data_IF_355400975446
#
_entry.id   IF_355400975446
#
_cell.length_a   1.000
_cell.length_b   1.000
_cell.length_c   1.000
_cell.angle_alpha   90.00
_cell.angle_beta   90.00
_cell.angle_gamma   90.00
#
_symmetry.space_group_name_H-M   'P 1'
#
loop_
_entity.id
_entity.type
_entity.pdbx_description
1 polymer ?
#
# COMPACT_ATOMS: atom_id res chain seq x y z
N UNK A 1 -1.05 -28.05 -5.17
CA UNK A 1 -0.61 -27.39 -6.55
C UNK A 1 -0.65 -28.61 -7.72
N UNK A 2 -0.38 -28.63 -8.72
CA UNK A 2 -0.56 -29.62 -9.95
C UNK A 2 1.11 -29.60 -10.22
N UNK A 3 1.71 -30.85 -11.17
CA UNK A 3 2.31 -30.88 -11.31
C UNK A 3 3.13 -29.42 -12.22
N UNK A 4 2.53 -28.95 -13.25
CA UNK A 4 2.43 -28.00 -13.87
C UNK A 4 2.36 -26.63 -13.45
N UNK A 5 2.25 -26.48 -12.69
CA UNK A 5 1.95 -24.67 -11.69
C UNK A 5 2.81 -24.21 -11.93
N UNK A 6 3.96 -24.56 -11.64
CA UNK A 6 5.48 -23.63 -11.38
C UNK A 6 5.70 -22.83 -13.24
N UNK A 7 5.26 -24.14 -13.97
CA UNK A 7 5.99 -23.75 -15.39
C UNK A 7 4.53 -22.70 -16.04
N UNK A 8 3.87 -23.13 -16.08
CA UNK A 8 2.04 -22.29 -16.10
C UNK A 8 2.37 -20.87 -15.68
N UNK A 9 3.09 -20.34 -14.11
CA UNK A 9 3.21 -19.10 -14.14
C UNK A 9 4.46 -18.40 -14.12
N UNK A 10 5.49 -19.28 -14.97
CA UNK A 10 6.31 -18.91 -15.55
C UNK A 10 7.42 -18.78 -14.19
N UNK A 11 7.67 -19.34 -13.16
CA UNK A 11 8.17 -19.19 -11.98
C UNK A 11 9.66 -20.07 -12.08
N UNK A 12 10.72 -19.12 -11.93
CA UNK A 12 11.93 -19.96 -12.17
C UNK A 12 12.39 -20.92 -11.20
N UNK A 13 12.79 -21.60 -10.93
CA UNK A 13 13.87 -23.29 -10.10
C UNK A 13 14.66 -22.43 -9.58
N UNK A 14 15.29 -22.61 -8.76
CA UNK A 14 16.54 -21.51 -8.09
C UNK A 14 17.46 -22.97 -7.88
N UNK A 15 17.11 -23.81 -7.67
CA UNK A 15 17.84 -25.07 -7.26
C UNK A 15 16.91 -26.49 -7.10
N UNK A 16 17.93 -27.50 -7.19
CA UNK A 16 16.63 -28.94 -7.10
C UNK A 16 15.95 -29.03 -8.32
N UNK A 17 14.98 -29.82 -8.59
CA UNK A 17 14.06 -30.38 -9.06
C UNK A 17 12.74 -29.55 -8.60
N UNK A 18 11.75 -29.12 -9.64
CA UNK A 18 10.26 -28.80 -9.55
C UNK A 18 9.66 -30.57 -9.55
N UNK A 19 8.32 -30.43 -8.90
CA UNK A 19 7.47 -31.68 -8.95
C UNK A 19 7.10 -32.40 -10.38
N UNK A 20 7.29 -34.15 -10.77
CA UNK A 20 7.23 -34.25 -11.62
C UNK A 20 5.73 -35.40 -11.76
N UNK A 21 5.63 -36.06 -12.90
CA UNK A 21 4.34 -37.20 -12.54
C UNK A 21 5.10 -38.61 -11.82
N UNK A 22 6.09 -38.41 -11.20
CA UNK A 22 6.77 -39.71 -10.37
C UNK A 22 6.38 -39.68 -9.06
N UNK A 23 6.06 -38.17 -8.73
CA UNK A 23 5.65 -38.05 -7.20
C UNK A 23 4.19 -38.08 -6.73
N UNK A 24 4.22 -39.42 -6.81
CA UNK A 24 2.72 -40.03 -6.73
C UNK A 24 2.50 -39.79 -5.44
N UNK A 25 1.00 -40.35 -4.79
CA UNK A 25 0.46 -40.36 -3.73
C UNK A 25 1.29 -41.08 -3.04
N UNK A 26 1.71 -42.56 -3.22
CA UNK A 26 2.34 -43.53 -2.62
C UNK A 26 3.42 -43.24 -2.94
N UNK A 27 4.24 -42.27 -3.15
CA UNK A 27 5.86 -42.20 -3.12
C UNK A 27 6.14 -41.61 -1.89
N UNK A 28 6.87 -41.27 -2.10
CA UNK A 28 7.81 -39.83 -0.71
C UNK A 28 7.12 -38.83 -0.81
N UNK A 29 6.80 -38.30 0.30
CA UNK A 29 6.13 -37.07 0.16
C UNK A 29 7.41 -36.29 -0.04
N UNK A 30 7.26 -34.86 -0.74
CA UNK A 30 8.34 -34.14 -1.31
C UNK A 30 7.17 -32.46 -1.23
N UNK A 31 8.16 -31.79 -1.01
CA UNK A 31 7.88 -30.31 -1.15
C UNK A 31 8.83 -29.32 -1.74
N UNK A 32 8.25 -28.14 -2.10
CA UNK A 32 8.84 -27.18 -3.11
C UNK A 32 8.95 -26.05 -1.91
N UNK A 33 9.77 -25.21 -1.61
CA UNK A 33 10.07 -24.09 -0.86
C UNK A 33 10.22 -22.80 -1.12
N UNK A 34 9.83 -21.88 -0.52
CA UNK A 34 10.77 -20.25 -1.05
C UNK A 34 11.76 -19.89 -0.72
N UNK A 35 12.56 -19.39 -1.35
CA UNK A 35 14.53 -18.95 -1.05
C UNK A 35 14.39 -18.43 0.10
N UNK A 36 13.73 -17.54 0.49
CA UNK A 36 12.95 -17.19 2.38
C UNK A 36 13.02 -17.77 3.25
N UNK A 37 11.97 -18.88 2.89
CA UNK A 37 11.79 -20.18 3.58
C UNK A 37 13.10 -20.76 4.22
N UNK A 38 14.29 -21.19 3.04
CA UNK A 38 15.13 -21.93 2.76
C UNK A 38 16.09 -21.14 3.75
N UNK A 39 16.39 -19.72 3.45
CA UNK A 39 17.31 -19.10 4.40
C UNK A 39 16.92 -18.72 5.77
N UNK A 40 15.87 -18.96 6.15
CA UNK A 40 15.26 -18.52 7.60
C UNK A 40 15.53 -19.87 7.92
N UNK A 41 15.50 -21.54 7.78
CA UNK A 41 15.17 -22.26 8.23
C UNK A 41 16.24 -23.27 8.06
N UNK A 42 16.87 -23.21 7.05
CA UNK A 42 18.23 -23.93 7.09
C UNK A 42 19.69 -22.66 6.39
N UNK A 43 19.80 -21.88 7.87
CA UNK A 43 20.60 -20.73 7.28
C UNK A 43 22.45 -21.51 6.48
N UNK A 44 22.84 -21.30 5.87
CA UNK A 44 23.79 -21.73 5.51
C UNK A 44 24.81 -23.09 4.92
N UNK A 45 23.07 -23.79 4.56
CA UNK A 45 22.70 -25.15 4.71
C UNK A 45 21.87 -25.56 3.17
N UNK A 46 22.39 -26.25 2.64
CA UNK A 46 21.18 -26.89 1.41
C UNK A 46 20.31 -27.81 2.11
N UNK A 47 19.09 -26.75 1.82
CA UNK A 47 17.62 -27.56 1.96
C UNK A 47 17.44 -28.71 1.24
N UNK A 48 17.90 -28.64 0.10
CA UNK A 48 17.63 -29.81 -1.12
C UNK A 48 17.63 -31.11 -0.62
N UNK A 49 17.07 -32.29 -0.05
CA UNK A 49 17.24 -33.42 0.11
C UNK A 49 16.64 -33.32 2.03
N UNK A 50 17.29 -32.50 2.58
CA UNK A 50 16.51 -32.11 3.81
C UNK A 50 14.76 -32.30 4.29
N UNK A 51 14.96 -32.97 5.61
CA UNK A 51 13.48 -33.64 5.68
C UNK A 51 13.04 -32.27 6.92
N UNK A 52 11.14 -32.11 6.45
CA UNK A 52 10.26 -31.78 7.58
C UNK A 52 9.54 -32.33 7.86
N UNK A 53 9.63 -32.13 9.20
CA UNK A 53 8.09 -32.75 9.63
C UNK A 53 6.72 -31.87 9.94
N UNK A 54 5.63 -32.10 9.34
CA UNK A 54 4.36 -31.43 9.98
C UNK A 54 3.75 -32.13 10.92
N UNK A 55 4.31 -30.57 11.96
CA UNK A 55 3.62 -30.58 13.21
C UNK A 55 1.94 -30.55 13.42
N UNK A 56 1.17 -30.13 12.24
CA UNK A 56 -0.07 -29.72 12.82
C UNK A 56 -1.61 -31.02 12.55
N UNK A 57 -1.01 -32.29 12.29
CA UNK A 57 -1.45 -33.22 12.29
C UNK A 57 -1.99 -33.73 13.92
N UNK A 58 -3.20 -33.07 14.04
CA UNK A 58 -3.52 -33.03 15.09
C UNK A 58 -4.09 -34.67 15.62
N UNK A 59 -3.58 -35.14 15.90
CA UNK A 59 -3.91 -36.62 16.47
C UNK A 59 -3.28 -37.57 15.04
N UNK A 60 -2.66 -37.33 14.54
CA UNK A 60 -2.53 -37.96 13.73
C UNK A 60 -0.45 -38.30 13.53
N UNK A 61 -0.11 -39.28 13.11
CA UNK A 61 1.68 -39.21 13.20
C UNK A 61 2.08 -38.27 11.88
N UNK A 62 2.75 -37.55 12.32
CA UNK A 62 3.28 -36.41 11.75
C UNK A 62 4.40 -36.88 10.13
N UNK A 63 3.48 -36.46 9.27
CA UNK A 63 3.89 -36.40 7.93
C UNK A 63 5.49 -36.04 7.42
N UNK A 64 6.13 -36.64 7.14
CA UNK A 64 7.78 -36.12 6.74
C UNK A 64 8.08 -36.19 5.25
N UNK A 65 8.25 -34.43 4.86
CA UNK A 65 8.32 -33.93 3.64
C UNK A 65 9.84 -33.75 3.30
N UNK A 66 10.30 -34.10 1.87
CA UNK A 66 11.31 -33.97 1.47
C UNK A 66 11.88 -32.71 0.89
N UNK A 67 12.69 -31.88 1.01
CA UNK A 67 12.44 -30.47 0.30
C UNK A 67 13.27 -31.20 -1.09
N UNK A 68 12.46 -30.59 -2.20
CA UNK A 68 13.25 -31.52 -3.17
C UNK A 68 13.93 -29.66 -4.45
N UNK A 69 13.04 -28.93 -4.08
CA UNK A 69 13.43 -27.77 -5.16
C UNK A 69 13.05 -26.27 -4.18
N UNK A 70 13.72 -25.58 -4.99
CA UNK A 70 13.71 -23.75 -3.56
C UNK A 70 13.48 -22.85 -5.58
N UNK A 71 12.18 -22.37 -4.99
CA UNK A 71 11.70 -21.37 -5.87
C UNK A 71 11.93 -19.79 -5.31
N UNK A 72 11.71 -18.96 -6.52
CA UNK A 72 11.52 -17.37 -5.37
C UNK A 72 10.30 -17.36 -4.58
N UNK A 73 10.41 -16.52 -3.51
CA UNK A 73 9.08 -16.48 -3.09
C UNK A 73 7.88 -15.85 -3.89
N UNK A 74 6.49 -15.66 -4.42
CA UNK A 74 6.01 -14.87 -4.83
C UNK A 74 4.34 -14.69 -4.03
N UNK A 75 4.05 -13.57 -4.63
CA UNK A 75 2.53 -13.15 -4.24
C UNK A 75 1.71 -14.24 -4.46
N UNK A 76 0.86 -15.12 -3.57
CA UNK A 76 -0.03 -15.98 -3.57
C UNK A 76 -1.27 -15.25 -3.46
N UNK A 77 -1.41 -14.23 -2.87
CA UNK A 77 -2.67 -13.48 -2.30
C UNK A 77 -2.89 -12.10 -3.22
N UNK A 78 -3.85 -11.64 -3.37
CA UNK A 78 -4.05 -10.16 -3.34
C UNK A 78 -3.40 -9.14 -3.20
N UNK A 79 -2.45 -8.54 -4.36
CA UNK A 79 -1.42 -7.53 -4.24
C UNK A 79 -0.95 -6.67 -2.81
N UNK A 80 -2.47 -6.30 -2.25
CA UNK A 80 -2.40 -5.68 -1.09
C UNK A 80 -2.68 -5.97 0.31
N UNK A 81 -1.84 -7.33 0.36
CA UNK A 81 -1.94 -7.97 1.19
C UNK A 81 -0.06 -8.18 1.84
N UNK A 82 0.22 -8.02 2.82
CA UNK A 82 1.64 -8.42 3.21
C UNK A 82 2.15 -10.03 2.09
N UNK A 83 3.25 -10.25 1.40
CA UNK A 83 3.40 -11.54 1.00
C UNK A 83 3.74 -12.42 2.26
N UNK A 84 3.34 -13.63 2.14
CA UNK A 84 3.92 -14.34 3.27
C UNK A 84 5.08 -14.90 2.70
N UNK A 85 6.18 -14.20 3.55
CA UNK A 85 7.66 -14.74 3.28
C UNK A 85 8.22 -15.92 3.76
N UNK A 86 7.46 -16.89 4.16
CA UNK A 86 7.51 -18.81 3.87
C UNK A 86 6.72 -19.56 3.64
N UNK A 87 6.85 -20.10 2.16
CA UNK A 87 6.05 -20.51 1.57
C UNK A 87 6.87 -21.39 0.90
N UNK A 88 5.44 -22.80 1.32
CA UNK A 88 6.02 -24.48 1.37
C UNK A 88 4.42 -24.90 0.44
N UNK A 89 5.18 -25.95 -0.50
CA UNK A 89 4.46 -25.80 -2.08
C UNK A 89 3.96 -27.74 -1.86
N UNK A 90 2.70 -27.92 -1.77
CA UNK A 90 2.51 -29.48 -1.71
C UNK A 90 2.16 -29.64 -2.83
N UNK A 91 2.35 -30.90 -3.38
CA UNK A 91 1.91 -31.38 -4.37
C UNK A 91 0.35 -31.71 -3.99
N UNK A 92 -0.95 -31.78 -5.02
CA UNK A 92 -2.09 -32.00 -4.20
C UNK A 92 -2.32 -33.52 -4.09
N UNK A 93 -1.92 -34.31 -4.54
CA UNK A 93 -2.24 -35.64 -4.21
C UNK A 93 -1.38 -36.26 -3.22
N UNK A 94 -0.27 -35.40 -2.58
CA UNK A 94 0.82 -35.41 -1.37
C UNK A 94 0.25 -34.89 -0.44
N UNK A 95 -0.99 -33.73 -0.44
CA UNK A 95 -1.13 -32.54 0.47
C UNK A 95 -1.55 -33.12 2.10
N UNK A 96 -1.30 -32.65 3.34
CA UNK A 96 -1.73 -33.12 4.02
C UNK A 96 -3.09 -32.31 4.45
N UNK A 97 -3.63 -31.51 3.69
CA UNK A 97 -4.91 -30.54 3.72
C UNK A 97 -5.61 -31.80 3.08
N UNK A 98 -6.38 -32.56 3.35
CA UNK A 98 -7.55 -33.20 2.97
C UNK A 98 -8.89 -32.46 2.30
N UNK A 99 -9.13 -32.64 0.89
CA UNK A 99 -10.24 -32.33 0.36
C UNK A 99 -11.08 -31.88 1.09
N UNK A 100 -11.62 -32.44 2.33
CA UNK A 100 -12.79 -31.69 3.34
C UNK A 100 -12.84 -30.33 3.63
N UNK A 101 -11.90 -29.55 3.45
CA UNK A 101 -11.80 -28.15 4.09
C UNK A 101 -12.02 -27.05 2.59
N UNK A 102 -11.91 -27.82 1.17
CA UNK A 102 -11.88 -26.66 0.39
C UNK A 102 -12.49 -27.17 -1.18
N UNK A 103 -13.73 -27.12 -1.34
CA UNK A 103 -14.18 -28.03 -2.56
C UNK A 103 -14.36 -27.31 -3.61
N UNK A 104 -12.87 -25.96 -3.59
CA UNK A 104 -12.56 -25.19 -4.66
C UNK A 104 -11.37 -25.42 -5.22
N UNK A 105 -11.47 -25.34 -6.56
CA UNK A 105 -10.16 -25.21 -7.27
C UNK A 105 -10.23 -24.32 -7.78
N UNK A 106 -9.05 -23.79 -7.89
CA UNK A 106 -8.79 -22.59 -9.49
C UNK A 106 -7.88 -23.55 -10.19
N UNK A 107 -8.16 -23.37 -11.78
CA UNK A 107 -7.44 -23.81 -12.98
C UNK A 107 -6.78 -22.59 -13.52
N UNK A 108 -5.66 -22.42 -13.63
CA UNK A 108 -4.78 -21.94 -14.30
C UNK A 108 -4.78 -22.40 -15.48
N UNK A 109 -5.05 -21.47 -16.82
CA UNK A 109 -4.64 -21.78 -18.15
C UNK A 109 -3.62 -20.80 -18.77
N UNK A 110 -2.52 -21.12 -19.22
CA UNK A 110 -2.01 -19.98 -20.14
C UNK A 110 -1.92 -20.32 -21.49
N UNK A 111 -2.24 -19.41 -22.05
CA UNK A 111 -2.40 -18.91 -23.65
C UNK A 111 -1.73 -18.02 -23.95
N UNK A 112 -1.63 -18.11 -25.42
CA UNK A 112 -1.04 -17.00 -26.57
C UNK A 112 -1.49 -16.21 -26.93
N UNK A 113 -2.73 -16.70 -27.04
CA UNK A 113 -3.94 -15.57 -27.88
C UNK A 113 -4.90 -15.07 -26.86
N UNK A 114 -6.05 -14.80 -27.18
CA UNK A 114 -7.34 -14.10 -26.29
C UNK A 114 -7.95 -14.98 -25.44
N UNK A 115 -7.54 -15.55 -23.78
CA UNK A 115 -7.73 -15.83 -23.22
C UNK A 115 -9.57 -16.25 -23.15
N UNK A 116 -10.03 -15.32 -23.40
CA UNK A 116 -11.55 -15.38 -23.23
C UNK A 116 -11.79 -16.54 -24.32
N UNK A 117 -11.45 -16.70 -25.62
CA UNK A 117 -11.44 -17.39 -26.31
C UNK A 117 -11.72 -18.82 -25.81
N UNK A 118 -10.95 -19.05 -25.03
CA UNK A 118 -10.68 -20.64 -24.51
C UNK A 118 -12.10 -21.14 -23.75
N UNK A 119 -13.08 -20.04 -23.14
CA UNK A 119 -14.16 -20.01 -21.83
C UNK A 119 -15.22 -21.70 -22.30
N UNK A 120 -15.70 -21.64 -23.98
CA UNK A 120 -16.58 -22.64 -24.40
C UNK A 120 -15.91 -23.68 -24.73
N UNK A 121 -14.40 -24.06 -24.52
CA UNK A 121 -13.81 -25.26 -25.34
C UNK A 121 -13.57 -25.71 -23.71
N UNK A 122 -13.21 -24.92 -22.72
CA UNK A 122 -13.14 -24.96 -21.20
C UNK A 122 -14.47 -25.79 -20.79
N UNK A 123 -15.23 -25.22 -20.74
CA UNK A 123 -16.83 -25.73 -20.82
C UNK A 123 -16.99 -26.92 -20.62
N UNK A 124 -16.74 -27.04 -22.27
CA UNK A 124 -16.90 -28.42 -22.93
C UNK A 124 -16.33 -29.42 -21.96
N UNK A 125 -15.00 -29.10 -22.60
CA UNK A 125 -14.21 -30.26 -21.30
C UNK A 125 -14.55 -30.64 -20.31
N UNK A 126 -15.04 -29.61 -19.15
CA UNK A 126 -15.47 -30.47 -17.69
C UNK A 126 -16.67 -30.50 -17.78
N UNK A 127 -17.40 -30.31 -18.50
CA UNK A 127 -18.53 -31.12 -18.45
C UNK A 127 -18.60 -32.18 -18.81
N UNK A 128 -17.81 -32.70 -20.35
CA UNK A 128 -17.24 -34.12 -20.71
C UNK A 128 -16.76 -35.23 -19.81
N UNK A 129 -16.42 -34.01 -18.59
CA UNK A 129 -15.52 -34.91 -17.42
C UNK A 129 -16.95 -35.06 -16.15
N UNK A 130 -17.78 -34.07 -15.66
CA UNK A 130 -18.63 -33.98 -14.74
C UNK A 130 -19.51 -33.00 -15.05
N UNK A 131 -20.39 -33.20 -15.45
CA UNK A 131 -21.71 -32.41 -15.69
C UNK A 131 -22.42 -31.22 -14.93
N UNK A 132 -21.83 -32.25 -13.43
CA UNK A 132 -22.55 -30.97 -12.22
C UNK A 132 -21.60 -30.28 -11.86
N UNK A 133 -20.29 -30.50 -12.02
CA UNK A 133 -19.10 -29.41 -11.99
C UNK A 133 -19.44 -27.78 -12.23
N UNK A 134 -19.34 -26.50 -11.29
CA UNK A 134 -19.93 -25.49 -12.28
C UNK A 134 -18.65 -25.14 -12.08
N UNK A 135 -18.38 -24.56 -13.16
CA UNK A 135 -17.54 -23.29 -13.76
C UNK A 135 -17.65 -22.06 -13.55
N UNK A 136 -17.12 -21.34 -12.30
CA UNK A 136 -17.91 -19.61 -11.61
C UNK A 136 -16.43 -19.30 -11.97
N UNK A 137 -16.71 -18.06 -11.62
CA UNK A 137 -15.77 -17.22 -11.67
C UNK A 137 -13.92 -16.79 -13.05
N UNK A 138 -14.73 -17.55 -14.23
CA UNK A 138 -13.90 -17.17 -15.17
C UNK A 138 -13.44 -15.66 -15.68
N UNK A 139 -12.03 -15.92 -15.35
CA UNK A 139 -11.48 -14.29 -16.06
C UNK A 139 -10.06 -14.51 -16.34
N UNK A 140 -9.71 -13.28 -17.33
CA UNK A 140 -8.56 -12.61 -17.46
C UNK A 140 -7.54 -12.38 -16.70
N UNK A 141 -6.09 -13.29 -16.26
CA UNK A 141 -5.63 -12.98 -15.06
C UNK A 141 -5.20 -11.58 -14.70
N UNK A 142 -4.95 -10.77 -15.53
CA UNK A 142 -4.77 -9.07 -15.77
C UNK A 142 -6.45 -8.81 -14.99
N UNK A 143 -7.72 -9.02 -14.87
CA UNK A 143 -8.50 -8.42 -14.52
C UNK A 143 -8.73 -8.55 -12.91
N UNK A 144 -8.19 -10.20 -12.63
CA UNK A 144 -7.94 -10.46 -11.18
C UNK A 144 -7.03 -9.72 -10.23
N UNK A 145 -5.78 -8.70 -11.33
CA UNK A 145 -4.82 -7.64 -10.51
C UNK A 145 -5.82 -6.51 -10.85
N UNK A 146 -6.31 -6.20 -12.12
CA UNK A 146 -6.97 -4.74 -11.73
C UNK A 146 -8.04 -4.56 -10.55
N UNK A 147 -9.00 -5.89 -10.78
CA UNK A 147 -9.84 -5.90 -9.46
C UNK A 147 -9.58 -5.44 -7.79
N UNK A 148 -8.03 -6.04 -7.57
CA UNK A 148 -7.76 -5.95 -6.37
C UNK A 148 -7.33 -4.58 -6.24
N UNK A 149 -6.80 -3.74 -6.93
CA UNK A 149 -6.57 -2.37 -7.15
C UNK A 149 -7.32 -1.56 -7.01
N UNK A 150 -8.55 -2.14 -7.59
CA UNK A 150 -10.06 -0.73 -7.53
C UNK A 150 -9.91 -0.30 -5.84
N UNK A 151 -10.52 -1.19 -4.86
CA UNK A 151 -10.86 -0.89 -3.73
C UNK A 151 -9.52 -0.18 -2.84
N UNK A 152 -8.37 -0.11 -3.59
CA UNK A 152 -7.37 0.80 -3.11
C UNK A 152 -7.55 2.32 -3.52
N UNK A 153 -8.04 2.09 -5.05
CA UNK A 153 -8.36 3.28 -5.81
C UNK A 153 -9.05 3.84 -5.29
N UNK A 154 -10.60 3.61 -4.63
CA UNK A 154 -11.25 4.24 -4.29
C UNK A 154 -10.67 4.48 -2.59
N UNK A 155 -10.15 4.19 -2.35
CA UNK A 155 -9.52 4.87 -0.82
C UNK A 155 -8.43 6.02 -0.77
N UNK A 156 -7.66 5.68 -1.74
CA UNK A 156 -6.57 6.76 -2.45
C UNK A 156 -7.76 8.03 -2.89
N UNK A 157 -8.90 7.94 -3.82
CA UNK A 157 -9.33 8.72 -3.93
C UNK A 157 -10.14 9.59 -2.71
N UNK A 158 -11.27 8.62 -1.99
CA UNK A 158 -11.73 9.19 -0.33
C UNK A 158 -10.47 10.39 0.18
N UNK A 159 -9.35 9.39 0.38
CA UNK A 159 -7.83 10.33 1.49
C UNK A 159 -7.97 11.84 0.65
N UNK A 160 -7.38 11.63 -0.52
CA UNK A 160 -7.29 12.83 -1.29
C UNK A 160 -8.35 13.91 -1.59
N UNK A 161 -9.78 13.29 -1.74
CA UNK A 161 -10.52 14.29 -1.98
C UNK A 161 -10.56 15.02 0.46
N UNK A 162 -10.43 13.99 1.08
CA UNK A 162 -10.63 14.92 2.17
C UNK A 162 -8.86 15.67 2.74
N UNK A 163 -8.16 15.35 2.01
CA UNK A 163 -7.08 16.29 2.15
C UNK A 163 -7.23 17.24 1.41
N UNK A 164 -8.14 17.17 0.61
CA UNK A 164 -7.90 18.53 -0.26
C UNK A 164 -8.97 19.45 0.57
N UNK A 165 -10.10 18.94 0.81
CA UNK A 165 -10.64 19.39 1.66
C UNK A 165 -10.16 20.50 2.94
N UNK A 166 -9.54 19.54 3.75
CA UNK A 166 -8.67 20.31 4.99
C UNK A 166 -7.98 21.42 4.59
N UNK A 167 -6.79 20.84 3.46
CA UNK A 167 -6.48 21.96 2.79
C UNK A 167 -6.69 23.42 2.52
N UNK A 168 -8.25 23.18 1.96
CA UNK A 168 -8.91 24.50 1.87
C UNK A 168 -9.36 24.86 3.08
N UNK A 169 -9.50 24.03 4.06
CA UNK A 169 -10.43 24.93 5.63
C UNK A 169 -9.35 25.17 6.02
N UNK A 170 -7.78 24.84 5.95
CA UNK A 170 -6.84 25.24 6.91
C UNK A 170 -6.37 26.52 5.97
N UNK A 171 -6.29 27.02 4.91
CA UNK A 171 -6.30 27.80 4.15
C UNK A 171 -7.27 29.39 4.29
N UNK A 172 -8.54 28.75 4.80
CA UNK A 172 -9.25 29.89 5.12
C UNK A 172 -8.94 30.27 6.48
N UNK A 173 -8.75 29.01 7.38
CA UNK A 173 -8.98 29.34 8.62
C UNK A 173 -7.51 30.08 9.16
N UNK A 174 -6.52 30.47 8.31
CA UNK A 174 -5.39 30.92 8.65
C UNK A 174 -6.00 32.59 8.01
N UNK A 175 -5.77 32.78 6.56
CA UNK A 175 -6.63 33.85 6.16
C UNK A 175 -7.32 34.00 7.43
N UNK A 176 -8.55 33.74 7.81
CA UNK A 176 -9.56 34.92 9.07
C UNK A 176 -8.55 34.93 10.11
N UNK A 177 -7.79 33.71 10.75
CA UNK A 177 -6.80 34.37 11.81
C UNK A 177 -6.11 35.63 11.56
N UNK A 178 -5.57 35.92 10.41
CA UNK A 178 -4.82 36.61 9.99
C UNK A 178 -4.96 37.98 9.35
N UNK A 179 -6.38 38.41 8.81
CA UNK A 179 -7.52 39.09 8.35
C UNK A 179 -7.55 39.97 9.90
N UNK A 180 -8.21 39.09 11.04
CA UNK A 180 -8.78 39.64 12.11
C UNK A 180 -7.46 40.32 12.84
N UNK A 181 -6.33 39.89 12.62
CA UNK A 181 -5.06 40.23 13.67
C UNK A 181 -4.59 41.84 12.61
N UNK A 182 -4.83 41.59 11.55
CA UNK A 182 -4.77 43.12 10.90
C UNK A 182 -5.65 44.14 11.18
N UNK A 183 -7.01 43.81 11.30
CA UNK A 183 -8.10 44.49 11.80
C UNK A 183 -7.68 45.22 12.86
N UNK A 184 -7.34 44.72 13.84
CA UNK A 184 -7.32 44.70 15.30
C UNK A 184 -6.25 45.91 15.30
N UNK A 185 -4.96 45.73 14.49
CA UNK A 185 -3.58 46.83 14.57
C UNK A 185 -3.74 47.52 13.43
N UNK A 186 -4.95 47.78 12.44
CA UNK A 186 -5.09 48.53 11.75
C UNK A 186 -4.82 50.01 11.32
N UNK A 187 -4.76 50.60 12.98
CA UNK A 187 -4.30 51.96 13.43
C UNK A 187 -3.19 52.41 13.83
N UNK A 188 -2.25 50.76 14.24
CA UNK A 188 -0.89 51.02 14.44
C UNK A 188 0.00 50.92 12.79
N UNK A 189 -0.11 49.78 12.20
CA UNK A 189 -0.22 50.29 10.81
C UNK A 189 -0.41 50.86 10.14
N UNK A 190 -1.39 52.00 10.08
CA UNK A 190 -1.05 53.07 9.51
C UNK A 190 -0.92 54.36 10.47
N UNK A 191 -0.09 54.68 11.60
CA UNK A 191 1.18 55.31 11.87
C UNK A 191 2.63 54.98 11.31
N UNK A 192 2.55 53.85 11.62
CA UNK A 192 4.20 53.36 11.44
C UNK A 192 3.65 53.68 9.54
N UNK A 193 3.09 53.52 8.48
CA UNK A 193 2.77 54.28 7.31
C UNK A 193 3.08 55.61 7.13
N UNK A 194 2.60 56.21 8.17
CA UNK A 194 2.42 57.76 8.33
C UNK A 194 3.63 58.26 8.59
N UNK A 195 4.44 57.81 9.53
CA UNK A 195 6.32 57.96 10.02
C UNK A 195 7.03 57.31 8.74
N UNK A 196 6.38 56.69 7.23
CA UNK A 196 7.53 56.40 6.21
C UNK A 196 8.12 54.97 6.23
N UNK A 197 7.08 53.76 6.65
CA UNK A 197 7.33 52.43 6.77
C UNK A 197 7.17 52.06 5.48
N UNK A 198 7.87 51.24 5.06
CA UNK A 198 7.52 50.78 3.59
C UNK A 198 6.72 49.46 3.73
N UNK A 199 5.49 49.61 2.01
CA UNK A 199 5.34 48.42 2.26
C UNK A 199 5.87 47.03 2.72
N UNK A 200 6.90 47.00 1.64
CA UNK A 200 7.37 45.89 2.53
C UNK A 200 7.79 45.53 3.58
N UNK A 201 8.02 46.15 4.84
CA UNK A 201 8.02 45.87 6.12
C UNK A 201 6.91 45.71 6.57
N UNK A 202 5.61 45.77 6.25
CA UNK A 202 4.22 45.37 6.54
C UNK A 202 3.80 44.11 6.02
N UNK A 203 4.24 43.87 4.95
CA UNK A 203 4.49 42.83 4.54
C UNK A 203 5.31 41.42 5.15
N UNK A 204 5.95 42.14 5.47
CA UNK A 204 7.06 41.07 5.87
C UNK A 204 6.89 40.56 7.47
N UNK A 205 6.32 41.50 7.92
CA UNK A 205 5.70 41.40 9.74
C UNK A 205 4.58 40.63 9.68
N UNK A 206 3.31 41.04 8.86
CA UNK A 206 2.29 40.43 8.35
C UNK A 206 2.14 38.28 8.19
N UNK A 207 3.47 38.81 6.61
CA UNK A 207 3.56 37.30 6.65
C UNK A 207 4.54 36.36 7.67
N UNK A 208 5.31 37.33 8.38
CA UNK A 208 6.12 36.22 9.53
C UNK A 208 5.59 35.83 10.25
N UNK A 209 3.94 36.93 10.64
CA UNK A 209 3.58 36.15 11.98
C UNK A 209 2.58 34.73 11.47
N UNK A 210 2.22 35.47 10.43
CA UNK A 210 1.35 33.85 9.25
C UNK A 210 2.31 32.84 9.46
N UNK A 211 3.58 32.75 9.14
CA UNK A 211 4.24 31.93 8.87
C UNK A 211 5.31 31.40 10.54
N UNK A 212 5.24 32.05 11.29
CA UNK A 212 5.13 31.37 12.72
C UNK A 212 3.99 30.66 13.00
N UNK A 213 2.42 30.73 12.64
CA UNK A 213 1.83 30.05 13.09
C UNK A 213 1.34 28.82 12.64
N UNK A 214 1.82 28.92 11.29
CA UNK A 214 1.88 27.75 10.23
C UNK A 214 3.01 26.55 10.40
N UNK A 215 4.13 27.44 11.14
CA UNK A 215 4.90 26.64 11.30
C UNK A 215 5.09 25.61 12.72
N UNK A 216 4.35 26.61 13.77
CA UNK A 216 4.20 25.54 14.83
C UNK A 216 3.07 24.40 14.86
N UNK A 217 1.92 25.30 14.21
CA UNK A 217 1.23 24.23 13.36
C UNK A 217 1.38 22.57 12.38
N UNK A 218 2.98 23.12 11.78
CA UNK A 218 3.57 22.05 10.75
C UNK A 218 4.04 21.07 11.97
N UNK A 219 4.79 22.03 12.93
CA UNK A 219 5.63 20.83 13.73
C UNK A 219 4.95 19.94 14.38
N UNK A 220 3.83 20.51 15.30
CA UNK A 220 2.83 19.55 15.78
C UNK A 220 2.12 18.66 14.93
N UNK A 221 1.77 18.81 13.50
CA UNK A 221 1.47 18.04 12.59
C UNK A 221 2.08 16.45 12.36
N UNK A 222 3.95 17.55 12.08
CA UNK A 222 4.83 16.20 12.15
C UNK A 222 4.93 15.62 12.81
N UNK A 223 5.14 15.74 13.92
CA UNK A 223 5.10 15.01 15.44
C UNK A 223 3.72 13.96 15.15
N UNK A 224 2.67 14.29 15.15
CA UNK A 224 1.80 13.62 15.32
C UNK A 224 1.14 12.61 14.07
N UNK A 225 2.10 13.17 12.64
CA UNK A 225 1.88 12.11 11.99
C UNK A 225 3.06 11.12 12.01
N UNK A 226 3.88 11.44 12.72
CA UNK A 226 5.02 10.45 13.07
C UNK A 226 4.32 9.64 14.15
N UNK A 227 4.24 9.47 15.10
CA UNK A 227 3.65 9.11 16.02
C UNK A 227 2.46 7.99 15.62
N UNK A 228 1.66 8.58 15.34
CA UNK A 228 0.11 7.79 14.18
C UNK A 228 0.90 6.38 13.21
N UNK A 229 1.97 7.45 12.67
CA UNK A 229 2.45 6.26 11.30
C UNK A 229 3.30 4.95 12.46
N UNK A 230 3.84 5.51 13.48
CA UNK A 230 4.64 4.39 14.35
C UNK A 230 3.46 3.55 14.92
N UNK A 231 2.44 3.90 15.27
CA UNK A 231 1.04 3.47 15.71
C UNK A 231 0.91 2.22 14.82
N UNK A 232 0.60 2.90 13.50
CA UNK A 232 -0.02 1.92 12.37
C UNK A 232 0.95 1.14 12.15
N UNK A 233 2.54 1.21 11.84
CA UNK A 233 3.25 0.09 11.81
C UNK A 233 3.51 -1.26 12.38
N UNK A 234 3.10 -0.51 14.04
CA UNK A 234 2.99 -2.03 14.80
C UNK A 234 1.70 -2.55 15.06
N UNK A 235 0.55 -1.80 14.30
CA UNK A 235 -0.41 -2.73 14.42
C UNK A 235 -0.89 -3.38 12.83
N UNK A 236 0.12 -3.08 11.99
CA UNK A 236 0.21 -3.51 9.92
C UNK A 236 1.28 -4.73 9.92
N UNK A 237 2.11 -5.10 10.53
CA UNK A 237 3.53 -6.06 10.19
C UNK A 237 4.04 -5.46 9.17
N UNK A 238 4.89 -4.36 9.32
CA UNK A 238 6.37 -4.38 8.94
C UNK A 238 6.26 -3.59 7.43
N UNK A 239 4.75 -2.67 6.89
CA UNK A 239 4.90 -1.86 5.98
C UNK A 239 5.74 -0.66 6.70
N UNK A 240 6.92 -0.38 5.81
CA UNK A 240 7.78 0.58 6.02
C UNK A 240 6.70 1.78 5.42
N UNK A 241 5.60 2.94 6.53
CA UNK A 241 5.20 3.77 6.04
C UNK A 241 6.11 5.33 6.05
N UNK A 242 7.26 4.67 5.86
CA UNK A 242 7.95 6.36 5.93
C UNK A 242 8.84 6.86 4.51
N UNK A 243 8.06 6.85 3.87
CA UNK A 243 9.05 7.31 2.70
C UNK A 243 9.16 8.77 2.47
N UNK A 244 10.48 8.90 2.92
CA UNK A 244 11.01 10.70 3.06
C UNK A 244 10.57 11.51 1.81
N UNK A 245 10.23 11.35 0.82
CA UNK A 245 9.86 11.86 -0.20
C UNK A 245 8.56 12.35 -0.41
N UNK A 246 7.59 11.42 0.13
CA UNK A 246 6.04 11.49 0.32
C UNK A 246 5.96 12.91 1.63
N UNK A 247 6.92 12.83 2.46
CA UNK A 247 6.96 13.52 3.71
C UNK A 247 7.19 15.02 2.81
N UNK A 248 8.35 15.13 2.44
CA UNK A 248 8.80 16.59 1.78
C UNK A 248 8.32 17.29 0.91
N UNK A 249 7.50 16.16 0.08
CA UNK A 249 6.25 17.12 -0.78
C UNK A 249 5.00 17.20 -0.61
N UNK A 250 4.62 16.83 1.02
CA UNK A 250 3.43 17.28 1.53
C UNK A 250 4.03 18.59 2.57
N UNK A 251 5.46 18.71 3.49
CA UNK A 251 5.34 19.71 3.95
C UNK A 251 5.57 20.93 3.12
N UNK A 252 6.33 20.66 1.58
CA UNK A 252 6.21 21.74 0.59
C UNK A 252 5.20 22.44 0.06
N UNK A 253 3.96 21.58 -0.35
CA UNK A 253 2.62 21.46 -0.44
C UNK A 253 1.81 22.70 0.83
N UNK A 254 2.23 22.38 2.12
CA UNK A 254 1.85 23.09 3.35
C UNK A 254 2.28 24.24 3.28
N UNK A 255 3.34 24.33 3.29
CA UNK A 255 4.28 25.64 3.08
C UNK A 255 3.61 26.84 2.12
N UNK A 256 3.97 26.17 0.60
CA UNK A 256 3.35 27.33 -0.42
C UNK A 256 1.89 27.05 -0.37
N UNK A 257 0.93 26.55 0.53
CA UNK A 257 -0.74 26.75 1.04
C UNK A 257 -0.86 27.46 2.23
N UNK A 258 0.34 27.65 3.30
CA UNK A 258 0.74 29.05 4.32
C UNK A 258 1.12 30.02 3.65
N UNK A 259 1.84 30.18 2.43
CA UNK A 259 2.23 31.72 1.69
C UNK A 259 1.43 32.50 1.04
N UNK A 260 0.79 31.57 0.65
CA UNK A 260 -0.63 31.95 -0.25
C UNK A 260 -1.90 32.31 0.49
N UNK A 261 -2.17 31.52 1.90
CA UNK A 261 -3.11 32.22 3.21
C UNK A 261 -2.40 33.60 3.56
N UNK A 262 -1.01 33.84 3.55
CA UNK A 262 -0.55 34.87 3.56
C UNK A 262 -0.82 36.11 3.53
N UNK A 263 -0.77 35.87 2.02
CA UNK A 263 -0.51 36.91 1.07
C UNK A 263 -1.54 37.66 1.05
N UNK A 264 -3.11 37.69 0.76
CA UNK A 264 -4.22 37.86 0.52
C UNK A 264 -4.33 39.26 1.87
N UNK A 265 -4.00 38.91 2.93
CA UNK A 265 -4.78 39.69 4.03
C UNK A 265 -3.03 40.49 4.07
N UNK A 266 -2.08 39.92 3.96
CA UNK A 266 -0.20 40.97 4.01
C UNK A 266 -0.85 42.05 2.87
N UNK A 267 -1.08 41.60 1.62
CA UNK A 267 -2.07 42.60 0.40
C UNK A 267 -2.63 44.26 0.72
N UNK A 268 -3.54 43.19 1.57
CA UNK A 268 -4.57 44.17 2.29
C UNK A 268 -4.36 45.08 2.82
N UNK A 269 -3.32 44.63 3.65
CA UNK A 269 -2.60 45.43 4.91
C UNK A 269 -1.95 46.72 4.55
N UNK A 270 -1.58 46.52 3.13
CA UNK A 270 -0.31 47.68 2.25
C UNK A 270 -1.21 48.81 2.17
N UNK A 271 -2.26 48.90 1.46
CA UNK A 271 -3.43 49.19 0.77
C UNK A 271 -3.93 50.29 1.74
N UNK A 272 -4.07 50.10 2.79
CA UNK A 272 -4.59 51.23 4.02
C UNK A 272 -4.15 52.18 3.93
N UNK A 273 -5.39 53.04 3.33
CA UNK A 273 -5.54 54.76 3.09
C UNK A 273 -5.01 55.49 4.70
N UNK A 274 -3.55 55.72 4.83
CA UNK A 274 -3.51 56.15 6.69
C UNK A 274 -4.85 56.79 6.88
N UNK A 275 -4.69 58.18 6.06
CA UNK A 275 -5.55 59.66 6.14
C UNK A 275 -6.80 59.33 6.36
N UNK A 276 -7.58 58.48 6.06
CA UNK A 276 -8.36 57.83 6.38
C UNK A 276 -8.90 56.96 7.75
N UNK A 277 -7.76 55.94 7.88
CA UNK A 277 -8.18 55.59 8.95
C UNK A 277 -7.60 56.43 10.68
N UNK A 278 -6.77 57.78 10.48
CA UNK A 278 -6.86 58.29 11.54
C UNK A 278 -8.01 59.45 11.65
N UNK A 279 -9.14 59.65 10.74
CA UNK A 279 -10.50 60.66 11.08
C UNK A 279 -11.03 59.89 11.64
N UNK A 280 -11.22 58.67 11.90
CA UNK A 280 -12.37 57.62 12.00
C UNK A 280 -11.74 57.27 13.72
#
# INVERSE_FOLDING_TARGET
MSVDYFQTLAIPLLRGRLFDEQDGSDKEKVIVVSDEFAARFFPGQEPTGKQIHDVNSIGLKPNVYTVIGIVPAIQHDRPDFPRAPYQVYFLYSQSPFTPRITNDFTLLLHTWGDPLALVNALRHTVAGIDPNLPLTSIYPFDQVIYDSFASRRLQMTLVGVFSAAALVLSVVGLYGVLSYSVSLRKRELSVRMALGAQASNILGLVVGQGLKIAGIGLMVGLISALTLNHLIEWALFGVSAADPVSFGVSILVLIAAALVACLLPALRATRIDPIKTLRE
#
